data_IF_017047349522
#
_entry.id   IF_017047349522
#
_cell.length_a   1.000
_cell.length_b   1.000
_cell.length_c   1.000
_cell.angle_alpha   90.00
_cell.angle_beta   90.00
_cell.angle_gamma   90.00
#
_symmetry.space_group_name_H-M   'P 1'
#
loop_
_entity.id
_entity.type
_entity.pdbx_description
1 polymer ?
#
# COMPACT_ATOMS: atom_id res chain seq x y z
N UNK A 1 55.14 -36.15 -30.54
CA UNK A 1 53.89 -37.28 -30.04
C UNK A 1 53.62 -36.75 -28.60
N UNK A 2 52.67 -35.97 -28.57
CA UNK A 2 52.54 -36.27 -26.63
C UNK A 2 51.11 -36.73 -27.24
N UNK A 3 50.93 -37.84 -26.32
CA UNK A 3 49.21 -37.94 -26.13
C UNK A 3 48.46 -36.97 -25.03
N UNK A 4 48.09 -36.27 -25.61
CA UNK A 4 46.55 -36.25 -24.23
C UNK A 4 46.02 -37.03 -23.96
N UNK A 5 46.55 -37.21 -22.82
CA UNK A 5 45.25 -38.70 -22.29
C UNK A 5 44.61 -37.72 -21.38
N UNK A 6 43.16 -37.85 -21.92
CA UNK A 6 42.31 -36.48 -21.50
C UNK A 6 41.96 -37.35 -20.48
N UNK A 7 41.91 -36.87 -19.50
CA UNK A 7 41.76 -37.81 -17.71
C UNK A 7 40.25 -37.80 -18.09
N UNK A 8 39.86 -38.67 -17.75
CA UNK A 8 38.22 -39.84 -18.11
C UNK A 8 37.25 -39.01 -16.69
N UNK A 9 37.60 -37.92 -16.09
CA UNK A 9 36.67 -36.89 -15.52
C UNK A 9 36.74 -35.86 -15.70
N UNK A 10 37.52 -35.11 -16.87
CA UNK A 10 37.27 -33.93 -16.72
C UNK A 10 36.29 -33.70 -18.46
N UNK A 11 35.80 -35.19 -19.20
CA UNK A 11 35.12 -34.73 -20.22
C UNK A 11 33.31 -34.57 -19.44
N UNK A 12 33.20 -35.76 -18.13
CA UNK A 12 31.78 -35.50 -17.60
C UNK A 12 31.00 -34.36 -16.99
N UNK A 13 32.49 -33.22 -16.53
CA UNK A 13 32.53 -32.37 -15.94
C UNK A 13 32.49 -31.35 -16.60
N UNK A 14 32.93 -31.32 -18.41
CA UNK A 14 32.61 -30.65 -19.47
C UNK A 14 31.13 -30.53 -19.72
N UNK A 15 30.74 -31.82 -20.12
CA UNK A 15 29.36 -32.03 -20.44
C UNK A 15 28.51 -31.45 -19.65
N UNK A 16 28.79 -31.65 -18.56
CA UNK A 16 27.77 -31.35 -17.42
C UNK A 16 27.98 -29.45 -17.39
N UNK A 17 28.67 -28.98 -17.70
CA UNK A 17 28.58 -27.23 -17.55
C UNK A 17 27.62 -27.04 -19.01
N UNK A 18 28.48 -27.71 -20.07
CA UNK A 18 27.52 -27.16 -21.55
C UNK A 18 26.11 -27.26 -21.36
N UNK A 19 25.64 -27.90 -20.26
CA UNK A 19 24.20 -28.63 -20.19
C UNK A 19 23.26 -27.60 -19.14
N UNK A 20 24.31 -26.79 -18.61
CA UNK A 20 23.54 -25.87 -17.51
C UNK A 20 23.65 -24.55 -18.23
N UNK A 21 24.69 -24.03 -19.12
CA UNK A 21 25.12 -22.68 -19.32
C UNK A 21 24.89 -22.93 -21.10
N UNK A 22 24.27 -21.45 -21.08
CA UNK A 22 24.43 -21.41 -22.79
C UNK A 22 25.30 -20.74 -23.09
N UNK A 23 25.77 -20.25 -22.39
CA UNK A 23 27.69 -19.56 -23.16
C UNK A 23 28.50 -19.66 -22.17
N UNK A 24 29.71 -20.35 -22.23
CA UNK A 24 30.86 -20.52 -21.54
C UNK A 24 32.25 -19.48 -22.78
N UNK A 25 32.81 -19.05 -21.61
CA UNK A 25 33.91 -18.12 -21.96
C UNK A 25 35.23 -17.49 -21.38
N UNK A 26 36.31 -18.02 -21.64
CA UNK A 26 36.99 -17.62 -20.55
C UNK A 26 37.66 -16.04 -21.23
N UNK A 27 38.14 -15.26 -20.39
CA UNK A 27 38.85 -14.22 -20.64
C UNK A 27 40.01 -13.96 -20.25
N UNK A 28 41.28 -13.85 -20.65
CA UNK A 28 42.14 -13.31 -20.20
C UNK A 28 42.99 -12.23 -19.91
N UNK A 29 43.05 -11.45 -18.38
CA UNK A 29 42.95 -10.07 -18.09
C UNK A 29 44.66 -9.57 -18.67
N UNK A 30 45.59 -10.49 -18.77
CA UNK A 30 46.46 -9.49 -19.42
C UNK A 30 46.49 -8.93 -21.05
N UNK A 31 45.78 -9.82 -21.96
CA UNK A 31 45.86 -9.53 -23.11
C UNK A 31 44.62 -9.27 -23.40
N UNK A 32 43.70 -9.55 -22.75
CA UNK A 32 42.08 -8.52 -22.78
C UNK A 32 41.34 -9.94 -24.20
N UNK A 33 41.95 -10.90 -24.53
CA UNK A 33 41.35 -11.99 -25.26
C UNK A 33 40.53 -12.92 -24.79
N UNK A 34 39.29 -13.09 -25.21
CA UNK A 34 38.21 -13.65 -25.24
C UNK A 34 38.09 -15.16 -25.72
N UNK A 35 38.28 -16.62 -25.32
CA UNK A 35 37.34 -17.51 -26.30
C UNK A 35 36.38 -18.08 -25.92
N UNK A 36 35.71 -18.23 -26.77
CA UNK A 36 34.16 -18.73 -26.07
C UNK A 36 34.24 -20.13 -26.38
N UNK A 37 34.10 -21.18 -25.40
CA UNK A 37 34.49 -22.29 -25.37
C UNK A 37 33.08 -23.18 -25.62
N UNK A 38 32.02 -22.37 -25.73
CA UNK A 38 30.62 -23.50 -25.64
C UNK A 38 29.67 -22.33 -26.08
N UNK A 39 28.69 -22.43 -26.97
CA UNK A 39 27.61 -21.29 -26.85
C UNK A 39 26.53 -22.18 -27.61
N UNK A 40 25.41 -22.09 -26.82
CA UNK A 40 24.14 -22.60 -27.16
C UNK A 40 23.55 -22.31 -28.56
N UNK A 41 22.68 -23.19 -29.09
CA UNK A 41 22.03 -22.39 -30.50
C UNK A 41 20.73 -21.50 -30.32
N UNK A 42 20.40 -21.10 -29.57
CA UNK A 42 19.49 -19.94 -29.04
C UNK A 42 20.52 -18.86 -28.72
N UNK A 43 21.79 -18.70 -29.04
CA UNK A 43 22.64 -17.38 -28.60
C UNK A 43 23.77 -17.41 -29.80
N UNK A 44 24.06 -18.58 -30.21
CA UNK A 44 24.79 -18.99 -31.44
C UNK A 44 24.71 -17.69 -32.39
N UNK A 45 24.21 -16.87 -32.43
CA UNK A 45 23.87 -16.20 -33.69
C UNK A 45 24.63 -14.41 -33.15
N UNK A 46 24.61 -14.73 -31.76
CA UNK A 46 25.35 -13.35 -31.04
C UNK A 46 26.96 -13.26 -31.70
N UNK A 47 27.68 -14.16 -31.45
CA UNK A 47 29.28 -14.25 -31.71
C UNK A 47 29.20 -14.86 -33.04
N UNK A 48 30.67 -14.68 -33.68
CA UNK A 48 31.11 -15.21 -34.87
C UNK A 48 32.32 -15.29 -34.90
N UNK A 49 32.82 -16.75 -34.31
CA UNK A 49 33.87 -17.11 -34.34
C UNK A 49 34.40 -17.53 -32.72
N UNK A 50 35.10 -18.29 -32.38
CA UNK A 50 35.46 -18.99 -31.49
C UNK A 50 36.30 -18.17 -30.74
N UNK A 51 37.20 -16.44 -31.01
CA UNK A 51 37.78 -16.26 -30.61
C UNK A 51 37.84 -14.31 -30.77
N UNK A 52 38.03 -13.69 -29.94
CA UNK A 52 37.34 -12.23 -30.10
C UNK A 52 38.22 -11.23 -29.05
N UNK A 53 38.06 -9.98 -28.59
CA UNK A 53 38.89 -9.21 -27.58
C UNK A 53 37.33 -9.23 -26.98
N UNK A 54 37.79 -8.99 -25.22
CA UNK A 54 36.82 -8.98 -24.38
C UNK A 54 36.18 -7.58 -24.71
N UNK A 55 36.08 -6.21 -25.53
CA UNK A 55 35.50 -5.24 -25.86
C UNK A 55 34.31 -5.69 -27.02
N UNK A 56 34.78 -6.68 -27.41
CA UNK A 56 34.15 -7.23 -28.30
C UNK A 56 32.82 -8.22 -27.98
N UNK A 57 33.17 -9.33 -27.03
CA UNK A 57 32.25 -9.86 -26.09
C UNK A 57 31.08 -9.10 -25.38
N UNK A 58 31.79 -8.23 -24.45
CA UNK A 58 30.55 -6.99 -24.07
C UNK A 58 29.82 -6.29 -25.16
N UNK A 59 30.19 -6.29 -26.22
CA UNK A 59 29.47 -5.10 -27.35
C UNK A 59 28.49 -6.45 -27.47
N UNK A 60 28.76 -8.03 -27.81
CA UNK A 60 28.20 -8.55 -28.17
C UNK A 60 26.90 -8.71 -27.41
N UNK A 61 26.66 -8.55 -26.33
CA UNK A 61 25.70 -9.38 -24.84
C UNK A 61 25.22 -7.62 -24.90
N UNK A 62 26.02 -6.70 -24.91
CA UNK A 62 25.42 -5.15 -24.53
C UNK A 62 24.20 -5.29 -25.98
N UNK A 63 24.47 -5.59 -26.86
CA UNK A 63 23.34 -5.30 -28.27
C UNK A 63 22.44 -6.33 -28.12
N UNK A 64 22.23 -7.36 -27.57
CA UNK A 64 21.60 -7.99 -27.40
C UNK A 64 20.27 -8.05 -26.01
N UNK A 65 20.84 -7.05 -25.02
CA UNK A 65 20.23 -6.42 -23.70
C UNK A 65 19.22 -6.37 -24.09
N UNK A 66 17.95 -6.45 -23.05
CA UNK A 66 17.03 -5.42 -23.16
C UNK A 66 17.36 -3.73 -22.76
N UNK A 67 16.94 -3.25 -23.41
CA UNK A 67 17.22 -1.71 -22.91
C UNK A 67 17.10 -1.32 -21.69
N UNK A 68 16.43 -1.80 -20.60
CA UNK A 68 16.33 -1.23 -19.19
C UNK A 68 17.56 -2.11 -18.40
N UNK A 69 18.23 -3.18 -19.20
CA UNK A 69 18.65 -3.72 -17.92
C UNK A 69 20.52 -3.78 -18.54
N UNK A 70 20.92 -2.49 -19.43
CA UNK A 70 21.92 -2.23 -20.05
C UNK A 70 22.77 -1.36 -18.94
N UNK A 71 22.35 -0.28 -18.41
CA UNK A 71 22.68 0.24 -17.51
C UNK A 71 23.47 -0.83 -16.03
N UNK A 72 22.72 -1.49 -15.66
CA UNK A 72 23.13 -2.75 -14.64
C UNK A 72 24.03 -3.38 -15.66
N UNK A 73 24.25 -3.55 -16.84
CA UNK A 73 25.21 -4.67 -16.94
C UNK A 73 26.43 -3.90 -17.20
N UNK A 74 26.63 -2.42 -17.40
CA UNK A 74 28.03 -1.71 -17.52
C UNK A 74 29.14 -1.98 -16.42
N UNK A 75 28.74 -1.98 -15.21
CA UNK A 75 29.97 -2.37 -14.34
C UNK A 75 30.23 -3.98 -14.79
N UNK A 76 29.99 -4.79 -15.63
CA UNK A 76 30.41 -6.20 -16.06
C UNK A 76 31.24 -5.50 -17.19
N UNK A 77 31.47 -4.74 -18.02
CA UNK A 77 31.77 -4.90 -19.33
C UNK A 77 33.14 -4.06 -19.40
N UNK A 78 33.90 -3.88 -17.83
CA UNK A 78 34.56 -3.03 -16.89
C UNK A 78 36.03 -3.92 -16.80
N UNK A 79 36.94 -4.80 -16.95
CA UNK A 79 37.31 -5.74 -16.39
C UNK A 79 38.59 -4.75 -14.84
N UNK A 80 38.98 -3.96 -14.92
CA UNK A 80 39.18 -3.40 -13.89
C UNK A 80 38.18 -3.72 -12.32
N UNK A 81 36.80 -3.33 -12.47
CA UNK A 81 35.76 -3.12 -12.17
C UNK A 81 35.76 -4.81 -11.55
N UNK A 82 35.57 -5.81 -12.94
CA UNK A 82 35.49 -7.21 -12.71
C UNK A 82 36.55 -7.52 -11.73
N UNK A 83 37.67 -7.08 -11.56
CA UNK A 83 38.95 -7.63 -10.93
C UNK A 83 38.81 -7.42 -9.26
N UNK A 84 38.55 -5.99 -9.01
CA UNK A 84 38.58 -5.52 -8.08
C UNK A 84 36.81 -6.03 -6.93
N UNK A 85 36.06 -6.44 -7.52
CA UNK A 85 34.99 -7.10 -7.53
C UNK A 85 35.55 -8.69 -7.17
N UNK A 86 35.76 -9.63 -7.71
CA UNK A 86 36.10 -10.70 -7.13
C UNK A 86 37.67 -10.70 -6.54
N UNK A 87 38.22 -9.82 -6.45
CA UNK A 87 38.75 -10.07 -4.80
C UNK A 87 38.27 -10.10 -3.53
N UNK A 88 37.36 -9.90 -3.53
CA UNK A 88 36.51 -10.05 -2.22
C UNK A 88 34.87 -11.06 -2.49
N UNK A 89 35.01 -12.06 -3.44
CA UNK A 89 33.70 -12.61 -3.64
C UNK A 89 34.15 -13.41 -4.60
N UNK A 90 33.84 -15.16 -4.47
CA UNK A 90 33.81 -16.09 -5.03
C UNK A 90 33.23 -15.84 -7.02
N UNK A 91 32.57 -15.24 -6.96
CA UNK A 91 31.62 -14.45 -8.18
C UNK A 91 30.70 -13.81 -7.97
N UNK A 92 30.90 -12.58 -9.19
CA UNK A 92 29.55 -12.19 -9.48
C UNK A 92 28.69 -11.93 -10.44
N UNK A 93 27.68 -11.74 -10.24
CA UNK A 93 26.92 -11.74 -10.62
C UNK A 93 25.25 -11.06 -11.70
N UNK A 94 24.64 -11.21 -12.56
CA UNK A 94 23.66 -10.06 -12.92
C UNK A 94 22.46 -10.62 -13.39
N UNK A 95 21.31 -10.11 -12.87
CA UNK A 95 20.41 -10.88 -13.73
C UNK A 95 19.75 -9.94 -15.23
N UNK A 96 19.65 -10.32 -16.30
CA UNK A 96 19.06 -9.78 -17.54
C UNK A 96 18.50 -10.20 -18.49
N UNK A 97 17.70 -9.52 -19.23
CA UNK A 97 16.97 -10.47 -19.94
C UNK A 97 17.71 -9.98 -21.64
N UNK A 98 18.09 -10.96 -21.94
CA UNK A 98 18.58 -11.52 -23.17
C UNK A 98 17.87 -11.90 -24.15
N UNK A 99 18.22 -11.24 -25.69
CA UNK A 99 17.50 -11.62 -26.92
C UNK A 99 18.27 -12.61 -27.14
N UNK A 100 17.21 -13.71 -28.05
CA UNK A 100 17.60 -15.15 -28.62
C UNK A 100 17.26 -15.05 -29.98
N UNK A 101 17.66 -16.18 -30.52
CA UNK A 101 17.34 -16.07 -32.08
C UNK A 101 16.24 -16.11 -32.51
N UNK A 102 14.95 -16.41 -31.73
CA UNK A 102 13.88 -15.88 -32.02
C UNK A 102 13.45 -14.53 -31.66
N UNK A 103 14.27 -13.79 -31.50
CA UNK A 103 14.03 -12.31 -31.26
C UNK A 103 12.99 -11.54 -29.77
N UNK A 104 13.21 -13.19 -28.90
CA UNK A 104 12.45 -12.67 -28.22
C UNK A 104 13.69 -12.32 -27.13
N UNK A 105 13.16 -11.88 -25.30
CA UNK A 105 13.49 -11.68 -24.60
C UNK A 105 13.31 -12.81 -23.77
N UNK A 106 14.64 -13.27 -23.10
CA UNK A 106 14.18 -14.55 -22.24
C UNK A 106 15.57 -14.07 -20.99
N UNK A 107 15.00 -14.12 -19.48
CA UNK A 107 15.72 -14.06 -18.27
C UNK A 107 17.07 -14.82 -18.13
N UNK A 108 18.15 -14.47 -18.42
CA UNK A 108 18.93 -15.41 -18.22
C UNK A 108 20.13 -14.29 -16.58
N UNK A 109 20.82 -15.73 -16.39
CA UNK A 109 22.22 -14.96 -15.13
C UNK A 109 23.26 -14.93 -16.24
N UNK A 110 23.83 -13.82 -16.15
CA UNK A 110 25.57 -13.66 -16.27
C UNK A 110 26.16 -13.74 -15.40
N UNK A 111 27.48 -15.09 -14.98
CA UNK A 111 27.66 -15.25 -13.87
C UNK A 111 29.15 -15.09 -14.86
N UNK A 112 30.58 -14.53 -13.59
CA UNK A 112 31.79 -14.54 -13.52
C UNK A 112 32.30 -14.54 -11.91
N UNK A 113 33.37 -15.60 -12.85
CA UNK A 113 34.41 -15.85 -11.84
C UNK A 113 35.84 -16.10 -12.14
N UNK A 114 36.53 -16.01 -10.82
CA UNK A 114 38.02 -15.95 -11.34
C UNK A 114 38.46 -17.79 -11.22
N UNK A 115 39.24 -18.04 -12.51
CA UNK A 115 39.42 -19.66 -12.56
C UNK A 115 40.95 -19.58 -12.28
N UNK A 116 41.56 -18.92 -11.72
CA UNK A 116 42.89 -18.86 -11.48
C UNK A 116 43.31 -18.80 -10.19
N UNK A 117 43.99 -19.80 -9.48
CA UNK A 117 44.21 -20.12 -8.51
C UNK A 117 45.70 -18.73 -8.14
N UNK A 118 45.70 -18.45 -6.98
CA UNK A 118 46.61 -16.73 -6.95
C UNK A 118 48.13 -16.77 -6.75
N UNK A 119 48.52 -18.12 -7.66
CA UNK A 119 49.91 -17.96 -7.71
C UNK A 119 50.98 -17.86 -9.51
N UNK A 120 49.64 -17.99 -10.30
CA UNK A 120 50.13 -18.12 -11.61
C UNK A 120 50.18 -16.80 -11.93
N UNK A 121 52.11 -16.91 -12.59
CA UNK A 121 52.73 -16.00 -13.38
C UNK A 121 51.99 -14.90 -14.37
N UNK A 122 51.09 -16.00 -15.13
CA UNK A 122 50.64 -16.25 -16.63
C UNK A 122 49.52 -15.04 -16.55
N UNK A 123 49.08 -14.25 -15.40
CA UNK A 123 47.72 -13.34 -15.70
C UNK A 123 46.88 -14.53 -14.90
N UNK A 124 45.60 -13.56 -14.91
CA UNK A 124 44.11 -14.07 -14.29
C UNK A 124 43.60 -14.37 -15.23
N UNK A 125 42.48 -15.56 -15.31
CA UNK A 125 41.84 -15.85 -16.41
C UNK A 125 40.44 -15.97 -15.40
N UNK A 126 39.30 -15.37 -16.10
CA UNK A 126 37.96 -14.76 -15.78
C UNK A 126 36.84 -16.00 -16.47
N UNK A 127 35.84 -16.48 -16.24
CA UNK A 127 35.08 -17.10 -16.51
C UNK A 127 33.73 -16.77 -16.89
N UNK A 128 33.26 -16.20 -17.90
CA UNK A 128 32.40 -15.80 -18.10
C UNK A 128 31.13 -16.95 -18.14
N UNK A 129 29.67 -17.00 -17.83
CA UNK A 129 28.74 -17.83 -18.29
C UNK A 129 27.39 -17.36 -18.08
N UNK A 130 26.67 -17.51 -19.25
CA UNK A 130 25.65 -17.14 -19.18
C UNK A 130 24.42 -18.73 -19.06
N UNK A 131 23.10 -18.42 -18.44
CA UNK A 131 22.35 -19.11 -18.26
C UNK A 131 21.06 -18.87 -18.16
N UNK A 132 20.49 -19.94 -18.91
CA UNK A 132 18.76 -19.58 -18.79
C UNK A 132 18.03 -19.48 -17.41
N UNK A 133 17.55 -18.66 -16.98
CA UNK A 133 16.92 -18.48 -15.64
C UNK A 133 15.20 -18.30 -15.96
N UNK A 134 14.75 -18.56 -17.51
CA UNK A 134 13.39 -17.52 -17.80
C UNK A 134 12.35 -18.52 -17.10
N UNK A 135 12.05 -19.75 -16.74
CA UNK A 135 11.39 -20.55 -16.16
C UNK A 135 11.39 -20.28 -14.50
N UNK A 136 12.27 -19.94 -14.20
CA UNK A 136 12.67 -19.55 -12.82
C UNK A 136 12.13 -17.87 -12.49
N UNK A 137 12.16 -17.07 -12.95
CA UNK A 137 11.69 -15.77 -12.97
C UNK A 137 10.43 -15.70 -13.26
N UNK A 138 9.57 -16.61 -14.51
CA UNK A 138 8.33 -16.26 -14.47
C UNK A 138 7.43 -16.95 -13.55
N UNK A 139 7.91 -18.10 -12.90
CA UNK A 139 7.74 -18.82 -11.29
C UNK A 139 7.41 -17.49 -10.65
N UNK A 140 8.58 -17.09 -10.10
CA UNK A 140 9.08 -15.82 -9.26
C UNK A 140 8.04 -14.70 -9.38
N UNK A 141 7.86 -14.36 -10.36
CA UNK A 141 6.44 -13.47 -10.74
C UNK A 141 5.52 -13.31 -10.20
N UNK A 142 5.06 -14.98 -11.35
CA UNK A 142 3.46 -15.67 -10.81
C UNK A 142 3.05 -15.54 -9.53
N UNK A 143 4.24 -16.10 -8.73
CA UNK A 143 4.08 -16.20 -6.86
C UNK A 143 3.88 -14.96 -6.33
N UNK A 144 4.74 -13.99 -6.80
CA UNK A 144 4.27 -12.29 -6.60
C UNK A 144 3.16 -11.85 -6.92
N UNK A 145 2.62 -11.97 -7.98
CA UNK A 145 1.48 -11.67 -8.55
C UNK A 145 0.18 -12.38 -7.51
N UNK A 146 0.19 -13.65 -7.44
CA UNK A 146 -0.52 -14.28 -6.68
C UNK A 146 -0.98 -14.02 -5.05
N UNK A 147 0.95 -13.56 -4.50
CA UNK A 147 0.64 -13.11 -3.18
C UNK A 147 0.00 -11.43 -3.20
N UNK A 148 0.32 -10.63 -3.83
CA UNK A 148 -0.50 -9.09 -4.19
C UNK A 148 -1.63 -9.60 -4.35
N UNK A 149 -2.28 -10.10 -5.08
CA UNK A 149 -3.94 -10.30 -5.31
C UNK A 149 -4.45 -10.58 -4.02
N UNK A 150 -4.17 -11.55 -3.55
CA UNK A 150 -4.79 -11.97 -1.21
C UNK A 150 -4.31 -11.22 -1.28
N UNK A 151 -3.36 -10.48 -0.75
CA UNK A 151 -2.84 -9.07 0.15
C UNK A 151 -4.26 -8.30 -0.08
N UNK A 152 -4.40 -8.04 -1.45
CA UNK A 152 -6.01 -6.80 -1.83
C UNK A 152 -7.13 -7.25 -1.16
N UNK A 153 -7.16 -8.61 -1.46
CA UNK A 153 -8.73 -9.05 -1.12
C UNK A 153 -8.72 -9.56 0.26
N UNK A 154 -7.62 -9.72 0.94
CA UNK A 154 -7.34 -9.40 2.52
C UNK A 154 -7.53 -8.33 3.37
N UNK A 155 -7.62 -7.25 2.42
CA UNK A 155 -7.39 -5.96 3.11
C UNK A 155 -8.84 -5.40 2.27
N UNK A 156 -9.57 -5.85 1.68
CA UNK A 156 -10.77 -5.30 1.12
C UNK A 156 -11.69 -6.09 2.34
N UNK A 157 -11.23 -7.32 2.63
CA UNK A 157 -12.67 -7.94 3.62
C UNK A 157 -11.81 -7.66 5.06
N UNK A 158 -11.14 -7.06 5.22
CA UNK A 158 -10.28 -6.69 6.33
C UNK A 158 -11.12 -4.97 6.72
N UNK A 159 -10.74 -4.22 5.41
CA UNK A 159 -11.98 -2.71 5.54
C UNK A 159 -13.42 -2.96 5.92
N UNK A 160 -14.04 -4.38 5.39
CA UNK A 160 -15.49 -4.75 5.48
C UNK A 160 -15.85 -5.14 6.62
N UNK A 161 -15.58 -6.13 7.19
CA UNK A 161 -15.42 -6.18 8.29
C UNK A 161 -15.06 -5.08 9.72
N UNK A 162 -14.10 -4.06 9.60
CA UNK A 162 -14.08 -2.88 10.29
C UNK A 162 -15.43 -2.37 9.97
N UNK A 163 -15.34 -1.98 8.99
CA UNK A 163 -16.04 -0.88 9.08
C UNK A 163 -17.93 -1.44 9.44
N UNK A 164 -18.57 -2.94 9.07
CA UNK A 164 -19.19 -3.65 9.97
C UNK A 164 -19.48 -3.67 11.50
N UNK A 165 -17.89 -3.77 12.15
CA UNK A 165 -17.67 -3.58 13.33
C UNK A 165 -17.92 -2.40 14.14
N UNK A 166 -17.98 -1.50 13.19
CA UNK A 166 -17.63 0.35 13.61
C UNK A 166 -19.04 0.97 13.33
N UNK A 167 -19.94 0.62 12.68
CA UNK A 167 -20.92 1.21 12.30
C UNK A 167 -22.46 0.76 12.99
N UNK A 168 -22.93 1.79 12.87
CA UNK A 168 -24.74 1.58 13.60
C UNK A 168 -25.44 0.92 12.21
N UNK A 169 -26.10 -0.49 12.44
CA UNK A 169 -26.90 -1.02 11.14
C UNK A 169 -27.70 -0.22 10.59
N UNK A 170 -28.97 0.65 11.19
CA UNK A 170 -29.63 1.25 11.46
C UNK A 170 -29.57 2.68 10.55
N UNK A 171 -28.75 3.41 10.81
CA UNK A 171 -28.02 4.96 10.71
C UNK A 171 -26.69 4.45 9.61
N UNK A 172 -26.23 3.43 9.74
CA UNK A 172 -25.05 3.77 9.31
C UNK A 172 -23.96 4.87 9.70
N UNK A 173 -24.25 5.47 10.74
CA UNK A 173 -23.07 6.35 11.60
C UNK A 173 -22.40 5.67 12.11
N UNK A 174 -20.95 5.76 13.10
CA UNK A 174 -20.24 4.90 13.53
C UNK A 174 -21.03 4.44 15.36
N UNK A 175 -20.26 3.21 15.64
CA UNK A 175 -21.10 3.43 16.90
C UNK A 175 -20.09 3.29 17.80
N UNK A 176 -19.98 2.85 19.05
CA UNK A 176 -19.30 3.50 20.52
C UNK A 176 -17.95 2.69 20.27
N UNK A 177 -17.70 2.07 19.52
CA UNK A 177 -16.33 1.56 18.93
C UNK A 177 -15.71 2.51 17.90
N UNK A 178 -16.68 2.72 17.04
CA UNK A 178 -16.09 3.77 15.85
C UNK A 178 -15.61 5.00 16.81
N UNK A 179 -16.52 5.61 17.99
CA UNK A 179 -16.23 6.46 18.39
C UNK A 179 -14.73 6.85 18.35
N UNK A 180 -14.08 5.60 19.55
CA UNK A 180 -12.67 5.53 19.96
C UNK A 180 -11.75 5.78 18.94
N UNK A 181 -11.83 5.20 17.72
CA UNK A 181 -11.35 5.20 16.90
C UNK A 181 -11.26 6.68 16.15
N UNK A 182 -12.38 7.37 15.90
CA UNK A 182 -12.22 8.90 15.37
C UNK A 182 -11.77 9.47 16.21
N UNK A 183 -11.84 9.38 18.26
CA UNK A 183 -11.80 10.44 18.92
C UNK A 183 -10.35 10.74 18.74
N UNK A 184 -9.47 9.44 18.31
CA UNK A 184 -7.80 8.82 18.48
C UNK A 184 -7.23 9.70 17.61
N UNK A 185 -7.78 9.87 16.11
CA UNK A 185 -7.35 10.16 15.01
C UNK A 185 -7.36 11.83 14.65
N UNK A 186 -9.11 12.36 15.31
CA UNK A 186 -9.16 13.96 15.03
C UNK A 186 -8.23 14.47 16.45
N UNK A 187 -8.20 13.87 17.20
CA UNK A 187 -7.32 14.58 18.62
C UNK A 187 -5.91 14.66 18.07
N UNK A 188 -5.38 14.11 17.14
CA UNK A 188 -4.15 13.71 16.85
C UNK A 188 -3.68 14.98 15.38
N UNK A 189 -4.80 14.49 14.64
CA UNK A 189 -5.08 15.41 13.30
C UNK A 189 -5.06 17.06 13.94
N UNK A 190 -6.05 17.38 15.03
CA UNK A 190 -6.13 18.55 15.53
C UNK A 190 -4.97 19.47 15.72
N UNK A 191 -4.04 18.31 17.16
CA UNK A 191 -2.95 18.18 17.72
C UNK A 191 -2.10 18.96 16.72
N UNK A 192 -1.88 18.24 15.61
CA UNK A 192 -0.11 18.21 15.05
C UNK A 192 -0.45 19.46 13.89
N UNK A 193 -1.87 19.76 13.34
CA UNK A 193 -2.09 20.45 12.52
C UNK A 193 -2.18 22.26 12.98
N UNK A 194 -2.60 22.08 14.33
CA UNK A 194 -2.65 23.60 15.28
C UNK A 194 -4.45 23.83 14.48
N UNK A 195 -5.24 22.94 14.14
CA UNK A 195 -6.92 22.85 14.01
C UNK A 195 -7.80 22.61 15.25
N UNK A 196 -9.15 22.92 15.28
CA UNK A 196 -9.82 23.44 15.94
C UNK A 196 -10.84 21.78 16.19
N UNK A 197 -11.19 21.62 17.26
CA UNK A 197 -11.80 20.21 16.79
C UNK A 197 -13.20 20.80 17.53
N UNK A 198 -13.96 20.66 16.53
CA UNK A 198 -15.89 20.39 16.59
C UNK A 198 -16.31 19.46 17.36
N UNK A 199 -17.60 19.58 18.60
CA UNK A 199 -17.84 18.01 19.23
C UNK A 199 -19.12 18.97 19.16
N UNK A 200 -20.33 18.02 18.40
CA UNK A 200 -21.79 18.48 18.44
C UNK A 200 -21.94 16.98 19.55
N UNK A 201 -22.46 17.45 20.20
CA UNK A 201 -23.51 15.95 21.20
C UNK A 201 -25.23 16.63 21.16
N UNK A 202 -25.98 15.82 20.52
CA UNK A 202 -27.28 15.45 20.03
C UNK A 202 -27.98 14.69 20.43
N UNK A 203 -29.72 14.87 20.98
CA UNK A 203 -30.16 13.95 21.53
C UNK A 203 -31.60 14.15 20.59
N UNK A 204 -32.29 12.76 20.32
CA UNK A 204 -33.69 13.07 19.92
C UNK A 204 -34.71 13.12 20.82
N UNK A 205 -35.72 14.32 20.78
CA UNK A 205 -36.62 14.85 21.51
C UNK A 205 -37.70 13.56 21.46
N UNK A 206 -38.26 13.26 22.88
CA UNK A 206 -39.53 12.47 22.68
C UNK A 206 -39.87 10.91 22.44
N UNK A 207 -38.33 10.11 21.86
CA UNK A 207 -38.41 8.71 21.49
C UNK A 207 -38.80 7.76 22.10
N UNK A 208 -38.90 7.90 23.62
CA UNK A 208 -39.82 7.00 23.91
C UNK A 208 -41.35 6.97 23.78
N UNK A 209 -41.49 8.07 23.95
CA UNK A 209 -43.10 8.37 24.04
C UNK A 209 -43.97 8.40 22.71
N UNK A 210 -42.71 8.69 21.88
CA UNK A 210 -43.15 8.59 20.47
C UNK A 210 -43.20 6.40 19.93
N UNK A 211 -42.18 6.03 20.74
CA UNK A 211 -42.43 4.22 20.36
C UNK A 211 -43.48 3.92 20.92
N UNK A 212 -43.86 4.69 22.41
CA UNK A 212 -44.99 4.11 23.19
C UNK A 212 -46.69 4.27 22.68
N UNK A 213 -46.62 5.19 21.69
CA UNK A 213 -47.64 6.00 21.13
C UNK A 213 -47.94 4.94 19.75
N UNK A 214 -47.04 5.27 18.95
CA UNK A 214 -46.94 5.51 17.55
C UNK A 214 -46.19 3.83 17.41
N UNK A 215 -45.76 3.03 17.65
CA UNK A 215 -44.81 1.45 17.74
C UNK A 215 -43.67 2.30 17.18
N UNK A 216 -42.61 1.16 17.82
CA UNK A 216 -41.03 1.04 17.05
C UNK A 216 -41.15 1.56 15.82
N UNK A 217 -41.73 1.44 14.79
CA UNK A 217 -41.10 1.93 13.15
C UNK A 217 -41.57 3.52 13.20
N UNK A 218 -42.22 4.10 14.40
CA UNK A 218 -42.57 5.52 14.31
C UNK A 218 -40.83 6.33 14.79
N UNK A 219 -40.36 5.23 15.60
CA UNK A 219 -39.18 5.81 16.72
C UNK A 219 -37.77 5.18 15.51
N UNK A 220 -37.99 4.59 14.75
CA UNK A 220 -37.07 4.09 13.67
C UNK A 220 -37.31 5.02 12.45
N UNK A 221 -38.31 5.57 11.79
CA UNK A 221 -38.15 6.73 10.97
C UNK A 221 -37.89 8.14 11.65
N UNK A 222 -37.99 8.31 13.02
CA UNK A 222 -37.51 9.30 13.55
C UNK A 222 -35.88 9.61 13.59
N UNK A 223 -35.34 8.11 14.27
CA UNK A 223 -33.90 8.34 14.22
C UNK A 223 -33.25 8.25 12.71
N UNK A 224 -33.52 7.72 12.25
CA UNK A 224 -33.55 7.81 10.34
C UNK A 224 -33.17 9.46 9.80
N UNK A 225 -35.03 10.01 10.31
CA UNK A 225 -34.73 11.55 10.28
C UNK A 225 -34.00 12.46 9.97
N UNK A 226 -33.75 12.31 11.57
CA UNK A 226 -32.56 12.81 12.71
C UNK A 226 -30.71 12.54 12.09
N UNK A 227 -30.78 11.10 12.03
CA UNK A 227 -29.57 10.65 11.32
C UNK A 227 -28.81 11.55 9.42
N UNK A 228 -29.75 10.86 8.56
CA UNK A 228 -29.98 12.20 7.49
C UNK A 228 -30.11 13.98 7.65
N UNK A 229 -30.53 14.15 8.69
CA UNK A 229 -30.56 15.52 8.91
C UNK A 229 -28.91 15.94 9.52
N UNK A 230 -28.56 15.40 10.14
CA UNK A 230 -26.90 15.12 10.93
C UNK A 230 -26.24 15.13 9.57
N UNK A 231 -26.20 13.95 8.80
CA UNK A 231 -25.45 14.54 7.86
C UNK A 231 -25.77 15.44 6.71
N UNK A 232 -26.29 15.94 6.39
CA UNK A 232 -26.42 16.96 5.88
C UNK A 232 -26.31 18.14 6.15
N UNK A 233 -25.94 18.24 7.29
CA UNK A 233 -25.49 20.26 8.04
C UNK A 233 -24.16 19.64 8.72
N UNK A 234 -23.73 18.32 9.38
CA UNK A 234 -22.01 17.86 9.79
C UNK A 234 -21.10 18.77 8.75
N UNK A 235 -20.21 19.17 8.75
CA UNK A 235 -18.97 19.58 8.35
C UNK A 235 -18.56 18.50 7.68
N UNK A 236 -17.87 19.10 6.83
CA UNK A 236 -16.95 18.01 5.72
C UNK A 236 -15.96 17.14 6.40
N UNK A 237 -16.00 15.72 5.99
CA UNK A 237 -14.90 14.92 6.63
C UNK A 237 -15.53 14.59 8.30
N UNK A 238 -16.85 15.23 8.93
CA UNK A 238 -17.22 14.61 9.89
C UNK A 238 -17.06 12.99 10.46
N UNK A 239 -17.11 12.61 11.57
CA UNK A 239 -17.19 11.56 11.81
C UNK A 239 -18.64 11.80 12.62
N UNK A 240 -19.75 11.14 12.02
CA UNK A 240 -20.99 10.44 12.63
C UNK A 240 -21.28 9.68 13.87
N UNK A 241 -21.29 9.59 14.91
CA UNK A 241 -21.36 8.96 15.69
C UNK A 241 -22.81 8.47 16.41
N UNK A 242 -23.37 7.37 16.61
CA UNK A 242 -24.93 6.73 17.28
C UNK A 242 -24.37 6.29 18.31
N UNK A 243 -24.37 6.93 20.19
CA UNK A 243 -24.02 6.07 21.14
C UNK A 243 -24.73 5.56 22.05
N UNK A 244 -26.39 6.26 21.57
CA UNK A 244 -27.31 5.19 22.49
C UNK A 244 -28.11 5.52 21.28
N UNK A 245 -29.57 4.89 21.80
CA UNK A 245 -31.02 4.57 21.39
C UNK A 245 -31.46 6.28 20.36
N UNK A 246 -31.30 7.09 21.09
CA UNK A 246 -31.64 8.54 20.92
C UNK A 246 -30.53 9.46 20.50
N UNK A 247 -29.41 9.00 20.63
CA UNK A 247 -28.14 10.18 20.99
C UNK A 247 -27.18 10.13 20.16
N UNK A 248 -26.90 10.66 19.61
CA UNK A 248 -25.72 11.20 18.66
C UNK A 248 -24.50 11.91 18.93
N UNK A 249 -23.12 11.52 18.59
CA UNK A 249 -22.08 12.58 18.60
C UNK A 249 -22.01 12.22 17.53
N UNK A 250 -20.70 14.20 16.90
CA UNK A 250 -20.54 14.08 15.48
C UNK A 250 -19.12 15.32 16.35
N UNK A 251 -18.22 14.71 15.41
CA UNK A 251 -16.87 15.18 15.73
C UNK A 251 -16.60 15.44 13.97
N UNK A 252 -15.16 16.72 14.19
CA UNK A 252 -14.71 17.02 12.72
C UNK A 252 -13.30 17.71 13.32
N UNK A 253 -12.37 17.82 12.49
CA UNK A 253 -11.42 18.55 12.89
C UNK A 253 -11.59 20.18 11.97
N UNK A 254 -11.49 21.40 12.53
CA UNK A 254 -11.90 22.56 11.77
C UNK A 254 -10.37 23.18 11.40
N UNK A 255 -10.96 24.28 10.17
CA UNK A 255 -9.54 25.24 10.79
C UNK A 255 -9.94 26.18 11.52
N UNK A 256 -9.12 27.20 11.91
CA UNK A 256 -9.17 28.11 12.54
C UNK A 256 -10.10 29.56 12.40
N UNK A 257 -11.43 29.65 12.30
CA UNK A 257 -12.45 30.47 11.92
C UNK A 257 -13.26 29.72 11.01
N UNK A 258 -13.22 28.68 10.40
CA UNK A 258 -14.42 27.98 9.45
C UNK A 258 -16.08 28.17 10.10
N UNK A 259 -16.46 28.50 9.56
CA UNK A 259 -18.06 28.99 9.71
C UNK A 259 -18.57 27.56 9.51
N UNK A 260 -18.28 26.77 8.90
CA UNK A 260 -19.60 25.33 8.96
C UNK A 260 -19.62 24.98 10.05
N UNK A 261 -18.70 24.40 11.13
CA UNK A 261 -19.40 24.52 12.55
C UNK A 261 -20.54 25.38 13.55
N UNK A 262 -20.39 26.40 13.04
CA UNK A 262 -21.52 27.67 13.84
C UNK A 262 -22.87 27.44 12.70
N UNK A 263 -22.29 26.89 10.98
CA UNK A 263 -23.55 26.73 10.52
C UNK A 263 -24.29 25.59 10.83
N UNK A 264 -24.30 24.69 11.30
CA UNK A 264 -24.60 23.12 11.69
C UNK A 264 -26.01 23.16 12.47
N UNK A 265 -26.24 24.26 13.04
CA UNK A 265 -27.53 24.30 14.05
C UNK A 265 -28.61 24.04 13.57
N UNK A 266 -28.46 26.13 12.39
CA UNK A 266 -29.71 26.24 11.38
C UNK A 266 -29.66 25.24 10.39
N UNK A 267 -28.93 24.89 9.90
CA UNK A 267 -28.78 23.76 8.51
C UNK A 267 -29.85 22.28 9.15
N UNK A 268 -29.23 22.01 9.86
CA UNK A 268 -29.80 21.02 11.12
C UNK A 268 -31.62 20.98 11.16
N UNK A 269 -31.84 22.33 12.04
CA UNK A 269 -33.21 22.91 12.35
C UNK A 269 -33.79 22.96 10.70
N UNK A 270 -33.31 23.72 9.76
CA UNK A 270 -33.78 23.58 8.71
C UNK A 270 -34.36 22.29 7.88
N UNK A 271 -33.43 21.29 7.96
CA UNK A 271 -33.72 19.73 7.79
C UNK A 271 -34.97 19.42 7.94
N UNK A 272 -34.33 19.51 9.60
CA UNK A 272 -35.97 18.63 10.29
C UNK A 272 -37.42 19.46 10.30
N UNK A 273 -37.45 20.73 10.01
CA UNK A 273 -38.74 21.57 9.54
C UNK A 273 -38.83 21.04 7.97
N UNK A 274 -37.84 21.28 7.18
CA UNK A 274 -38.78 20.56 5.61
C UNK A 274 -39.02 19.16 5.69
N UNK A 275 -38.51 18.03 6.61
CA UNK A 275 -38.47 16.79 6.86
C UNK A 275 -40.21 16.62 7.73
N UNK A 276 -40.41 17.38 8.27
CA UNK A 276 -41.90 17.39 9.38
C UNK A 276 -43.21 17.66 8.42
N UNK A 277 -42.36 18.83 7.36
CA UNK A 277 -43.56 19.58 6.25
C UNK A 277 -43.35 18.29 5.42
N UNK A 278 -42.56 17.77 5.08
CA UNK A 278 -43.08 16.75 3.90
C UNK A 278 -43.74 15.89 3.99
N UNK A 279 -43.43 15.19 5.36
CA UNK A 279 -44.45 13.42 5.72
C UNK A 279 -45.44 13.92 6.35
N UNK A 280 -46.50 13.64 6.11
CA UNK A 280 -47.63 13.60 6.90
C UNK A 280 -47.96 12.80 8.26
N UNK A 281 -46.94 12.72 9.16
CA UNK A 281 -47.14 11.72 10.17
C UNK A 281 -47.23 11.74 11.29
N UNK A 282 -47.96 11.41 12.45
CA UNK A 282 -48.95 11.56 13.77
C UNK A 282 -48.22 12.48 14.71
N UNK A 283 -46.37 12.78 14.23
CA UNK A 283 -45.58 12.95 14.98
C UNK A 283 -44.92 13.74 14.24
N UNK A 284 -43.55 15.24 15.24
CA UNK A 284 -42.97 15.58 14.78
C UNK A 284 -41.29 15.20 15.20
N UNK A 285 -40.19 14.94 14.48
CA UNK A 285 -39.03 14.98 15.06
C UNK A 285 -39.02 16.29 14.80
N UNK A 286 -38.03 16.43 16.36
CA UNK A 286 -37.27 17.21 16.79
C UNK A 286 -35.70 16.79 17.71
N UNK A 287 -34.96 17.68 17.74
CA UNK A 287 -33.59 16.80 18.69
C UNK A 287 -32.99 18.22 19.31
N UNK A 288 -32.70 18.10 20.43
CA UNK A 288 -31.84 18.67 21.21
C UNK A 288 -30.26 18.97 20.60
N UNK A 289 -29.26 20.08 21.22
CA UNK A 289 -27.93 19.49 20.64
C UNK A 289 -27.19 20.64 21.27
N UNK A 290 -26.18 20.30 21.43
CA UNK A 290 -24.58 21.40 21.94
C UNK A 290 -23.89 21.06 21.36
N UNK A 291 -23.21 22.08 20.70
CA UNK A 291 -22.08 22.38 20.14
C UNK A 291 -20.71 23.02 21.09
N UNK A 292 -19.61 22.30 20.64
CA UNK A 292 -18.11 22.77 21.50
C UNK A 292 -17.65 22.75 20.17
N UNK A 293 -16.68 24.40 19.79
CA UNK A 293 -16.17 24.31 19.21
C UNK A 293 -14.20 25.20 19.52
N UNK A 294 -13.30 24.33 20.08
CA UNK A 294 -12.45 25.09 20.44
C UNK A 294 -10.92 24.66 19.86
N UNK A 295 -9.52 25.20 20.40
CA UNK A 295 -8.20 24.14 19.84
C UNK A 295 -7.90 23.32 20.78
N UNK A 296 -7.42 21.90 20.29
CA UNK A 296 -7.39 21.38 20.90
C UNK A 296 -6.14 21.58 22.00
N UNK A 297 -5.97 21.73 23.24
CA UNK A 297 -4.94 21.76 24.21
C UNK A 297 -3.42 21.02 24.29
N UNK A 298 -2.24 21.27 24.19
CA UNK A 298 -1.44 20.35 24.21
C UNK A 298 -0.82 19.35 24.83
N UNK A 299 -2.28 18.98 26.04
CA UNK A 299 -1.84 17.74 27.33
C UNK A 299 -3.25 17.06 27.09
N UNK A 300 -4.05 17.61 26.28
CA UNK A 300 -5.31 16.89 25.91
C UNK A 300 -5.07 15.29 25.21
N UNK A 301 -5.67 14.72 26.21
CA UNK A 301 -5.71 12.96 26.07
C UNK A 301 -6.97 11.98 25.37
N UNK A 302 -8.16 13.34 25.71
CA UNK A 302 -9.03 12.43 25.14
C UNK A 302 -9.95 14.19 24.71
N UNK A 303 -11.34 13.67 24.01
CA UNK A 303 -12.09 14.42 23.62
C UNK A 303 -12.98 14.73 24.87
N UNK A 304 -13.11 13.97 25.93
CA UNK A 304 -14.08 13.87 27.46
C UNK A 304 -14.64 15.44 27.59
N UNK A 305 -13.72 16.35 28.46
CA UNK A 305 -13.85 17.54 28.16
C UNK A 305 -14.53 18.11 27.34
N UNK A 306 -14.40 18.17 25.88
CA UNK A 306 -15.24 18.73 25.05
C UNK A 306 -16.31 18.43 24.94
N UNK A 307 -17.15 16.95 24.77
CA UNK A 307 -18.14 16.68 25.02
C UNK A 307 -19.11 16.99 26.00
N UNK A 308 -18.40 16.67 27.59
CA UNK A 308 -18.90 17.22 28.53
C UNK A 308 -20.03 18.68 28.45
N UNK A 309 -18.90 19.59 28.01
CA UNK A 309 -19.15 20.83 27.57
C UNK A 309 -20.44 20.99 26.41
N UNK A 310 -20.18 20.43 25.40
CA UNK A 310 -21.11 19.97 24.38
C UNK A 310 -22.59 19.41 25.21
N UNK A 311 -22.61 18.44 25.69
CA UNK A 311 -23.83 17.90 26.42
C UNK A 311 -24.53 18.61 27.66
N UNK A 312 -23.11 19.43 28.00
CA UNK A 312 -24.05 20.35 29.26
C UNK A 312 -24.81 21.61 28.40
N UNK A 313 -24.54 22.03 26.94
CA UNK A 313 -25.58 23.04 26.01
C UNK A 313 -26.61 22.18 25.46
N UNK A 314 -26.18 21.01 24.96
CA UNK A 314 -27.43 20.07 24.97
C UNK A 314 -28.70 20.02 25.68
N UNK A 315 -28.13 19.57 26.98
CA UNK A 315 -28.94 19.84 28.31
C UNK A 315 -30.11 20.72 28.75
N UNK A 316 -29.33 22.24 28.65
CA UNK A 316 -29.85 23.69 28.20
C UNK A 316 -31.04 23.50 27.59
N UNK A 317 -30.89 23.12 26.11
CA UNK A 317 -31.60 23.37 24.88
C UNK A 317 -32.66 22.25 25.13
N UNK A 318 -32.55 21.11 25.66
CA UNK A 318 -33.51 20.61 25.72
C UNK A 318 -34.33 20.65 26.84
N UNK A 319 -34.12 21.47 28.10
CA UNK A 319 -35.10 21.46 29.06
C UNK A 319 -35.97 23.03 28.49
N UNK A 320 -35.59 23.72 27.34
CA UNK A 320 -35.83 24.75 27.14
C UNK A 320 -37.29 24.33 25.57
N UNK A 321 -37.25 23.16 25.19
CA UNK A 321 -37.65 22.78 23.34
C UNK A 321 -38.19 21.46 23.84
N UNK A 322 -38.11 20.57 24.93
CA UNK A 322 -38.39 19.06 25.00
C UNK A 322 -39.85 19.53 25.66
N UNK A 323 -41.03 19.20 25.83
CA UNK A 323 -42.30 19.16 26.52
C UNK A 323 -42.19 18.10 27.39
N UNK A 324 -41.94 16.88 27.32
CA UNK A 324 -41.66 15.89 27.83
C UNK A 324 -40.79 16.08 29.57
N UNK A 325 -40.18 16.89 29.28
CA UNK A 325 -38.96 17.43 30.58
C UNK A 325 -39.46 18.25 31.83
N UNK A 326 -40.40 18.86 31.21
CA UNK A 326 -41.51 19.89 31.88
C UNK A 326 -42.70 19.24 32.23
N UNK A 327 -43.07 18.17 32.41
CA UNK A 327 -43.96 17.41 33.06
C UNK A 327 -43.16 16.80 34.45
#
# INVERSE_FOLDING_TARGET
>A
MTEHISDPMVVPVENALKSLYQMIAVVNEADLYCHVIDLDDALAYMVSGEMMDFAGLCACIFRNLHPEDREAFDRYSDIEVIHRALSEKVFISCECRIRHKDFRYYWSELLICNTTREDSAEGRDYLFLIRDIHERKERELDETRELLSRLNSLKVSYDDLFMENMTDEQTGCYNRKGLRYSETRMLEEARTSGKEIFVCVLDLNGLKHMNDTYGHSAGDKAIKAVSDAVRSAAPADSALIRTGGDEFLILSVLEPGDESGSAFGPKFEAYLEDYNEAHDDPFTVSASYGICIKPVGEEANSLDGYIEEADGLMYRMKEKTDPHMRA
#
